data_IF_345603748790
#
_entry.id   IF_345603748790
#
_cell.length_a   1.000
_cell.length_b   1.000
_cell.length_c   1.000
_cell.angle_alpha   90.00
_cell.angle_beta   90.00
_cell.angle_gamma   90.00
#
_symmetry.space_group_name_H-M   'P 1'
#
loop_
_entity.id
_entity.type
_entity.pdbx_description
1 polymer ?
#
# COMPACT_ATOMS: atom_id res chain seq x y z
N UNK A 1 -24.98 -32.80 -7.51
CA UNK A 1 -24.12 -32.32 -8.26
C UNK A 1 -24.13 -30.91 -8.75
N UNK A 2 -25.40 -29.98 -8.41
CA UNK A 2 -25.75 -28.14 -8.33
C UNK A 2 -24.52 -27.59 -7.50
N UNK A 3 -24.74 -28.09 -5.80
CA UNK A 3 -24.48 -27.30 -4.67
C UNK A 3 -22.94 -27.29 -4.99
N UNK A 4 -22.14 -28.52 -5.82
CA UNK A 4 -20.38 -28.67 -5.26
C UNK A 4 -19.81 -27.35 -6.50
N UNK A 5 -20.71 -26.97 -7.64
CA UNK A 5 -20.83 -26.02 -8.57
C UNK A 5 -21.03 -24.99 -8.68
N UNK A 6 -21.78 -24.62 -7.36
CA UNK A 6 -22.02 -23.08 -6.54
C UNK A 6 -20.65 -22.21 -5.84
N UNK A 7 -20.58 -23.35 -4.64
CA UNK A 7 -19.86 -23.30 -3.65
C UNK A 7 -18.36 -22.45 -5.06
N UNK A 8 -18.01 -23.56 -5.50
CA UNK A 8 -16.48 -23.17 -6.75
C UNK A 8 -16.20 -21.86 -7.44
N UNK A 9 -17.69 -21.74 -7.73
CA UNK A 9 -18.14 -20.34 -8.45
C UNK A 9 -17.94 -19.30 -7.11
N UNK A 10 -18.57 -19.56 -6.28
CA UNK A 10 -18.65 -18.03 -5.07
C UNK A 10 -17.17 -17.82 -4.46
N UNK A 11 -16.43 -19.18 -4.48
CA UNK A 11 -15.05 -18.73 -4.34
C UNK A 11 -14.01 -18.33 -5.47
N UNK A 12 -14.83 -18.40 -6.34
CA UNK A 12 -14.10 -17.63 -7.80
C UNK A 12 -14.57 -15.73 -7.61
N UNK A 13 -15.52 -16.28 -7.21
CA UNK A 13 -16.33 -14.33 -7.27
C UNK A 13 -15.53 -13.50 -5.62
N UNK A 14 -15.60 -14.56 -5.15
CA UNK A 14 -14.79 -13.58 -3.73
C UNK A 14 -13.52 -13.69 -3.88
N UNK A 15 -12.74 -14.64 -4.34
CA UNK A 15 -11.07 -14.53 -4.93
C UNK A 15 -11.05 -12.89 -5.80
N UNK A 16 -11.94 -12.64 -7.00
CA UNK A 16 -11.73 -11.70 -7.97
C UNK A 16 -12.38 -10.20 -7.30
N UNK A 17 -13.16 -10.48 -6.03
CA UNK A 17 -13.65 -9.31 -5.49
C UNK A 17 -12.12 -8.80 -4.94
N UNK A 18 -11.81 -9.74 -4.29
CA UNK A 18 -10.58 -9.72 -2.92
C UNK A 18 -9.26 -8.77 -3.77
N UNK A 19 -8.91 -9.57 -5.00
CA UNK A 19 -7.88 -9.18 -5.06
C UNK A 19 -8.15 -7.81 -6.35
N UNK A 20 -9.38 -7.24 -6.51
CA UNK A 20 -9.77 -6.38 -6.83
C UNK A 20 -9.78 -5.21 -6.12
N UNK A 21 -10.03 -5.58 -4.85
CA UNK A 21 -9.99 -4.55 -3.88
C UNK A 21 -8.68 -3.98 -3.26
N UNK A 22 -7.57 -5.32 -3.42
CA UNK A 22 -6.33 -4.87 -2.93
C UNK A 22 -5.45 -4.45 -4.00
N UNK A 23 -6.03 -4.57 -5.30
CA UNK A 23 -5.26 -3.42 -6.13
C UNK A 23 -5.52 -2.19 -6.22
N UNK A 24 -7.19 -1.84 -5.72
CA UNK A 24 -7.46 -0.74 -5.46
C UNK A 24 -6.97 0.43 -4.10
N UNK A 25 -6.95 -0.70 -2.97
CA UNK A 25 -6.11 0.06 -1.91
C UNK A 25 -4.89 0.40 -2.04
N UNK A 26 -4.13 -0.51 -2.82
CA UNK A 26 -2.84 -0.57 -3.49
C UNK A 26 -2.71 0.57 -4.31
N UNK A 27 -3.64 1.10 -5.34
CA UNK A 27 -3.33 2.14 -6.29
C UNK A 27 -3.43 3.52 -5.45
N UNK A 28 -4.36 3.45 -4.38
CA UNK A 28 -4.59 4.76 -3.21
C UNK A 28 -3.52 4.76 -2.82
N UNK A 29 -3.47 4.21 -2.08
CA UNK A 29 -1.97 4.14 -0.94
C UNK A 29 -0.61 4.78 -1.36
N UNK A 30 -0.53 3.98 -2.89
CA UNK A 30 0.26 4.36 -3.52
C UNK A 30 0.36 5.85 -4.03
N UNK A 31 -0.36 6.77 -4.39
CA UNK A 31 -0.62 7.73 -4.85
C UNK A 31 -0.59 9.02 -3.48
N UNK A 32 -1.24 8.47 -2.28
CA UNK A 32 -0.98 9.33 -1.21
C UNK A 32 0.20 8.71 -0.26
N UNK A 33 1.32 8.13 -0.26
CA UNK A 33 2.26 7.66 0.10
C UNK A 33 3.11 8.88 -0.81
N UNK A 34 2.95 8.94 -1.97
CA UNK A 34 3.71 9.73 -3.01
C UNK A 34 3.38 10.92 -3.23
N UNK A 35 1.99 11.54 -2.86
CA UNK A 35 1.80 13.01 -2.60
C UNK A 35 2.60 13.44 -1.07
N UNK A 36 2.24 12.67 0.16
CA UNK A 36 2.83 13.12 1.34
C UNK A 36 4.50 12.97 1.14
N UNK A 37 5.10 12.09 0.44
CA UNK A 37 6.82 12.35 0.22
C UNK A 37 7.05 13.76 -0.09
N UNK A 38 5.90 14.38 -1.01
CA UNK A 38 6.38 15.54 -2.07
C UNK A 38 6.05 16.41 -0.92
N UNK A 39 5.01 16.48 -0.41
CA UNK A 39 4.70 17.70 0.78
C UNK A 39 6.22 18.10 1.41
N UNK A 40 6.41 16.72 2.01
CA UNK A 40 7.75 16.77 2.73
C UNK A 40 9.04 17.39 2.35
N UNK A 41 9.01 17.95 0.93
CA UNK A 41 10.41 18.05 0.26
C UNK A 41 10.04 19.98 0.13
N UNK A 42 8.99 20.66 0.80
CA UNK A 42 8.69 21.82 0.56
C UNK A 42 9.05 21.75 2.46
N UNK A 43 10.35 22.38 2.75
CA UNK A 43 10.69 22.83 4.03
C UNK A 43 9.66 23.66 4.42
N UNK A 44 10.52 24.56 5.43
CA UNK A 44 9.14 25.74 6.46
C UNK A 44 9.82 26.96 5.39
N UNK A 45 9.10 27.42 4.37
CA UNK A 45 9.03 28.63 3.61
C UNK A 45 10.09 28.38 2.38
N UNK A 46 9.20 29.14 1.01
CA UNK A 46 10.70 28.90 -0.21
C UNK A 46 11.48 30.28 0.22
N UNK A 47 11.64 30.37 1.64
CA UNK A 47 12.44 31.48 1.71
C UNK A 47 13.89 30.89 2.62
N UNK A 48 13.55 29.73 2.63
CA UNK A 48 14.98 29.01 3.78
C UNK A 48 16.07 29.25 2.97
N UNK A 49 17.00 29.58 3.00
CA UNK A 49 18.61 29.50 2.10
C UNK A 49 18.49 28.09 1.93
N UNK A 50 19.83 27.67 1.01
CA UNK A 50 20.66 26.46 1.18
C UNK A 50 20.88 25.57 2.15
N UNK A 51 21.39 26.03 3.44
CA UNK A 51 21.48 25.64 4.72
C UNK A 51 20.69 25.46 5.28
N UNK A 52 18.86 25.16 5.60
CA UNK A 52 18.08 24.83 6.21
C UNK A 52 18.23 23.38 6.74
N UNK A 53 19.12 22.78 7.77
CA UNK A 53 19.03 21.63 8.46
C UNK A 53 17.62 20.60 8.36
N UNK A 54 17.38 20.31 7.75
CA UNK A 54 16.22 19.07 7.50
C UNK A 54 16.60 18.19 8.43
N UNK A 55 14.95 18.63 9.22
CA UNK A 55 14.48 17.53 10.46
C UNK A 55 14.58 15.99 9.81
N UNK A 56 15.71 15.48 10.85
CA UNK A 56 15.97 14.08 10.51
C UNK A 56 14.64 12.90 11.04
N UNK A 57 13.41 13.66 11.15
CA UNK A 57 12.13 12.91 11.45
C UNK A 57 11.20 13.03 10.39
N UNK A 58 11.88 14.45 9.97
CA UNK A 58 10.64 14.41 8.22
C UNK A 58 11.88 13.85 7.07
N UNK A 59 12.55 13.58 6.97
CA UNK A 59 13.25 12.73 6.40
C UNK A 59 13.06 11.06 5.90
N UNK A 60 13.56 10.75 7.56
CA UNK A 60 12.83 9.41 7.68
C UNK A 60 11.16 9.15 7.14
N UNK A 61 10.60 9.95 7.40
CA UNK A 61 9.04 10.13 6.62
C UNK A 61 8.97 10.14 5.19
N UNK A 62 9.66 10.67 4.67
CA UNK A 62 9.81 10.95 3.43
C UNK A 62 10.08 9.67 2.75
N UNK A 63 11.48 8.79 3.31
CA UNK A 63 11.72 7.98 2.50
C UNK A 63 10.87 7.21 3.10
N UNK A 64 10.67 6.47 3.71
CA UNK A 64 9.24 5.46 4.39
C UNK A 64 8.13 5.65 3.52
N UNK A 65 7.65 7.01 3.38
CA UNK A 65 6.46 7.31 2.26
C UNK A 65 6.95 6.64 1.23
N UNK A 66 7.99 7.40 0.45
CA UNK A 66 8.27 7.05 -1.14
C UNK A 66 8.54 5.41 -0.68
N UNK A 67 9.50 4.38 0.06
CA UNK A 67 9.20 3.09 -0.06
C UNK A 67 7.94 2.50 -0.03
N UNK A 68 6.66 3.09 0.46
CA UNK A 68 5.17 2.31 0.57
C UNK A 68 4.70 2.53 -0.74
N UNK A 69 5.31 3.85 -0.91
CA UNK A 69 4.63 4.01 -2.20
C UNK A 69 4.99 3.46 -3.71
N UNK A 70 6.27 3.07 -3.78
CA UNK A 70 6.72 1.99 -4.30
C UNK A 70 6.27 0.64 -4.43
N UNK A 71 6.17 0.26 -3.20
CA UNK A 71 5.87 -1.47 -2.85
C UNK A 71 4.03 -1.37 -3.09
N UNK A 72 3.68 -0.42 -2.99
CA UNK A 72 1.93 -0.97 -3.27
C UNK A 72 1.80 -0.31 -4.74
N UNK A 73 2.44 0.48 -5.89
CA UNK A 73 2.61 0.65 -7.46
C UNK A 73 3.00 -0.89 -7.60
N UNK A 74 3.88 -1.34 -7.33
CA UNK A 74 4.42 -2.86 -7.65
C UNK A 74 3.31 -3.80 -7.60
N UNK A 75 2.72 -3.81 -6.32
CA UNK A 75 1.79 -4.73 -5.87
C UNK A 75 0.47 -4.44 -6.54
N UNK A 76 -0.20 -3.34 -6.75
CA UNK A 76 -1.25 -2.95 -7.64
C UNK A 76 -1.13 -3.62 -9.16
N UNK A 77 0.18 -3.57 -9.78
CA UNK A 77 0.88 -3.60 -11.23
C UNK A 77 0.75 -5.02 -11.05
N UNK A 78 1.39 -6.08 -10.63
CA UNK A 78 1.00 -7.25 -10.38
C UNK A 78 0.01 -7.97 -10.14
N UNK A 79 -1.32 -7.43 -9.71
CA UNK A 79 -2.77 -7.76 -9.00
C UNK A 79 -3.39 -7.56 -10.79
N UNK A 80 -2.79 -6.42 -11.23
CA UNK A 80 -3.52 -6.24 -12.29
C UNK A 80 -3.40 -7.14 -13.39
N UNK A 81 -2.15 -7.86 -13.81
CA UNK A 81 -1.91 -8.51 -14.73
C UNK A 81 -2.13 -9.77 -14.13
N UNK A 82 -2.87 -10.46 -15.51
CA UNK A 82 -3.38 -11.64 -15.80
C UNK A 82 -2.82 -12.95 -16.58
N UNK A 83 -1.15 -12.69 -16.57
CA UNK A 83 -0.05 -13.44 -16.95
C UNK A 83 0.20 -14.39 -15.82
N UNK A 84 0.52 -15.38 -15.82
CA UNK A 84 0.56 -16.99 -14.71
C UNK A 84 1.26 -16.00 -13.60
N UNK A 85 1.19 -15.84 -12.55
CA UNK A 85 1.50 -15.47 -11.66
C UNK A 85 1.86 -16.57 -10.68
N UNK A 86 3.45 -16.50 -10.33
CA UNK A 86 3.74 -17.67 -9.43
C UNK A 86 2.71 -17.11 -7.98
N UNK A 87 2.07 -18.13 -7.31
CA UNK A 87 0.95 -17.68 -6.31
C UNK A 87 2.76 -17.53 -4.77
N UNK A 88 3.74 -18.29 -4.88
CA UNK A 88 4.56 -18.20 -4.12
C UNK A 88 5.18 -16.84 -3.97
N UNK A 89 5.38 -16.09 -5.50
CA UNK A 89 5.76 -14.71 -5.57
C UNK A 89 4.80 -13.88 -5.53
N UNK A 90 3.66 -13.60 -5.13
CA UNK A 90 2.32 -12.79 -5.52
C UNK A 90 2.12 -13.28 -3.69
N UNK A 91 2.52 -13.77 -2.89
CA UNK A 91 2.01 -14.09 -1.54
C UNK A 91 3.18 -13.28 -0.91
N UNK A 92 4.54 -13.30 -1.24
CA UNK A 92 5.43 -12.73 -0.71
C UNK A 92 5.82 -11.04 -0.98
N UNK A 93 4.92 -10.73 -1.93
CA UNK A 93 4.71 -9.78 -2.37
C UNK A 93 3.81 -8.50 -1.36
N UNK A 94 2.69 -9.66 -1.24
CA UNK A 94 1.60 -9.18 -0.36
C UNK A 94 2.14 -8.97 1.17
N UNK A 95 2.68 -10.13 1.46
CA UNK A 95 3.37 -10.04 2.70
C UNK A 95 4.26 -8.49 2.91
N UNK A 96 4.62 -8.86 1.96
CA UNK A 96 5.99 -7.36 2.25
C UNK A 96 5.05 -5.84 2.07
N UNK A 97 3.93 -5.69 1.22
CA UNK A 97 3.20 -5.00 1.12
C UNK A 97 2.30 -4.27 2.29
N UNK A 98 1.75 -5.57 2.46
CA UNK A 98 1.02 -5.02 3.76
C UNK A 98 2.09 -4.98 5.22
N UNK A 99 3.41 -5.71 5.43
CA UNK A 99 4.38 -5.20 6.58
C UNK A 99 4.51 -3.49 6.41
N UNK A 100 5.07 -3.14 4.77
CA UNK A 100 5.75 -1.89 4.71
C UNK A 100 4.81 -0.87 5.02
N UNK A 101 3.38 -1.20 4.54
CA UNK A 101 1.94 0.03 4.47
C UNK A 101 1.87 0.28 6.33
N UNK A 102 2.06 -1.13 7.11
CA UNK A 102 1.67 -1.02 8.50
C UNK A 102 2.81 -0.19 8.74
N UNK A 103 3.81 -0.78 9.06
CA UNK A 103 5.10 0.60 9.62
C UNK A 103 5.15 1.76 8.75
N UNK A 104 4.91 2.17 7.72
CA UNK A 104 4.49 3.53 7.23
C UNK A 104 3.30 4.29 7.64
N UNK A 105 2.35 3.41 7.94
CA UNK A 105 1.03 4.08 9.21
C UNK A 105 1.55 4.81 10.27
N UNK A 106 2.16 3.33 11.02
CA UNK A 106 2.86 3.74 12.01
C UNK A 106 3.88 5.20 12.27
N UNK A 107 4.44 5.84 11.19
CA UNK A 107 5.14 6.55 11.22
C UNK A 107 4.34 7.71 10.86
N UNK A 108 3.12 7.97 10.15
CA UNK A 108 2.70 8.59 9.51
C UNK A 108 1.65 9.02 11.26
N UNK A 109 1.29 8.51 11.73
CA UNK A 109 1.10 8.98 13.10
C UNK A 109 1.27 9.61 13.89
N UNK A 110 2.97 9.84 14.24
CA UNK A 110 3.61 10.82 14.81
C UNK A 110 3.58 12.19 13.87
N UNK A 111 2.89 12.27 12.66
CA UNK A 111 3.02 13.10 12.01
C UNK A 111 1.85 13.98 11.38
N UNK A 112 1.54 15.41 12.18
CA UNK A 112 0.38 16.12 11.91
C UNK A 112 0.10 16.23 10.81
N UNK A 113 -1.09 16.36 9.61
CA UNK A 113 -1.38 16.32 8.07
C UNK A 113 -1.69 15.30 7.69
N UNK A 114 -1.27 14.08 8.32
CA UNK A 114 -0.72 12.56 7.82
C UNK A 114 -2.05 11.84 7.55
N UNK A 115 -3.25 11.97 8.51
CA UNK A 115 -3.86 10.79 8.78
C UNK A 115 -4.90 10.49 7.65
N UNK A 116 -5.10 10.97 6.78
CA UNK A 116 -5.48 10.36 5.16
C UNK A 116 -4.44 9.47 4.38
N UNK A 117 -3.18 10.04 4.64
CA UNK A 117 -1.99 9.10 4.28
C UNK A 117 -2.00 7.74 5.30
N UNK A 118 -1.84 7.47 6.54
CA UNK A 118 -1.97 6.78 7.44
C UNK A 118 -3.10 5.94 7.31
N UNK A 119 -4.36 6.20 6.91
CA UNK A 119 -5.46 5.43 7.76
C UNK A 119 -5.73 4.66 5.44
N UNK A 120 -4.93 5.28 4.29
CA UNK A 120 -4.64 4.73 3.53
C UNK A 120 -3.63 3.84 4.02
N UNK A 121 -2.90 3.76 4.11
CA UNK A 121 -1.76 2.70 4.93
C UNK A 121 -2.73 1.73 5.76
N UNK A 122 -3.20 1.59 6.47
CA UNK A 122 -4.43 0.38 7.10
C UNK A 122 -4.85 -0.14 6.30
N UNK A 123 -5.74 0.66 5.44
CA UNK A 123 -6.34 -0.03 4.54
C UNK A 123 -6.27 -0.50 3.60
N UNK A 124 -5.22 -0.66 2.84
CA UNK A 124 -3.90 -0.95 2.29
C UNK A 124 -3.42 -2.39 2.82
N UNK A 125 -3.31 -2.28 4.17
CA UNK A 125 -2.79 -3.48 4.83
C UNK A 125 -3.47 -4.44 5.49
N UNK A 126 -4.85 -3.91 5.73
CA UNK A 126 -5.99 -4.99 5.31
C UNK A 126 -6.44 -5.54 4.21
N UNK A 127 -6.89 -4.74 3.12
CA UNK A 127 -6.98 -5.37 1.59
C UNK A 127 -6.22 -6.36 1.03
N UNK A 128 -4.64 -6.31 1.59
CA UNK A 128 -3.46 -6.94 1.58
C UNK A 128 -3.59 -8.28 2.18
N UNK A 129 -4.42 -8.57 3.53
CA UNK A 129 -4.48 -9.84 4.52
C UNK A 129 -5.32 -10.33 4.06
N UNK A 130 -6.43 -9.39 3.71
CA UNK A 130 -8.18 -10.10 2.65
C UNK A 130 -7.55 -11.07 1.72
N UNK A 131 -7.65 -10.24 0.86
CA UNK A 131 -6.58 -11.06 -0.26
C UNK A 131 -5.72 -12.49 -0.45
N UNK A 132 -4.82 -12.70 0.43
CA UNK A 132 -4.07 -13.15 1.17
C UNK A 132 -4.47 -14.47 1.51
N UNK A 133 -5.70 -14.09 2.47
CA UNK A 133 -6.70 -15.06 2.99
C UNK A 133 -6.94 -15.80 1.46
N UNK A 134 -7.29 -15.59 0.92
CA UNK A 134 -8.13 -15.87 0.00
C UNK A 134 -6.96 -17.30 -1.24
N UNK A 135 -5.72 -16.94 -0.86
CA UNK A 135 -4.57 -17.93 -1.41
C UNK A 135 -4.66 -18.93 -0.99
N UNK A 136 -5.33 -19.62 -0.45
CA UNK A 136 -4.95 -20.58 0.44
C UNK A 136 -4.06 -21.21 1.32
#
# INVERSE_FOLDING_TARGET
MSQDHDVSRQDLVRFLEDRFACAQACTECARLCALQASMTSVGPGADAGPDAIEDPGVDELRRRAMSCAAVCDETCRRLSEEASQDEYELRFQLEMCRSVSLDCAQLLDHHPGAETCAEACRSCARACADFLSTLG
#
